data_IF_835049858208
#
_entry.id   IF_835049858208
#
_cell.length_a   1.000
_cell.length_b   1.000
_cell.length_c   1.000
_cell.angle_alpha   90.00
_cell.angle_beta   90.00
_cell.angle_gamma   90.00
#
_symmetry.space_group_name_H-M   'P 1'
#
loop_
_entity.id
_entity.type
_entity.pdbx_description
1 polymer ?
#
# COMPACT_ATOMS: atom_id res chain seq x y z
N UNK A 1 1.97 -6.14 -13.61
CA UNK A 1 0.81 -6.23 -14.04
C UNK A 1 -0.65 -5.20 -13.19
N UNK A 2 -1.26 -4.71 -13.36
CA UNK A 2 -1.95 -4.32 -12.44
C UNK A 2 -3.49 -4.63 -12.89
N UNK A 3 -4.46 -5.20 -12.32
CA UNK A 3 -5.61 -5.59 -12.82
C UNK A 3 -7.18 -4.52 -12.48
N UNK A 4 -7.51 -3.84 -13.22
CA UNK A 4 -8.71 -2.75 -12.68
C UNK A 4 -9.42 -3.28 -11.89
N UNK A 5 -10.40 -2.78 -10.64
CA UNK A 5 -10.92 -3.40 -9.91
C UNK A 5 -12.09 -2.56 -10.35
N UNK A 6 -11.78 -1.23 -9.93
CA UNK A 6 -13.54 -0.77 -9.96
C UNK A 6 -13.12 1.07 -10.59
N UNK A 7 -13.65 2.10 -10.69
CA UNK A 7 -13.69 3.35 -11.06
C UNK A 7 -14.23 4.01 -10.01
N UNK A 8 -13.26 5.01 -9.59
CA UNK A 8 -14.46 6.36 -8.68
C UNK A 8 -14.28 7.79 -8.94
N UNK A 9 -15.78 8.12 -9.09
CA UNK A 9 -15.42 10.07 -8.91
C UNK A 9 -14.46 10.34 -8.06
N UNK A 10 -13.95 11.51 -8.45
CA UNK A 10 -12.69 12.26 -7.27
C UNK A 10 -12.61 13.16 -7.84
N UNK A 11 -13.39 14.46 -6.43
CA UNK A 11 -13.26 15.98 -6.75
C UNK A 11 -11.75 16.03 -6.76
N UNK A 12 -11.25 16.29 -7.94
CA UNK A 12 -10.20 17.38 -7.86
C UNK A 12 -10.19 18.92 -7.47
N UNK A 13 -9.43 20.02 -6.78
CA UNK A 13 -9.14 20.72 -6.66
C UNK A 13 -8.15 21.44 -7.66
N UNK A 14 -8.61 22.26 -8.61
CA UNK A 14 -7.75 22.68 -9.83
C UNK A 14 -6.85 23.83 -8.99
N UNK A 15 -5.69 24.22 -9.01
CA UNK A 15 -5.05 25.18 -8.48
C UNK A 15 -5.68 26.93 -9.15
N UNK A 16 -5.94 28.01 -8.64
CA UNK A 16 -6.63 28.71 -9.73
C UNK A 16 -5.51 29.37 -10.48
N UNK A 17 -6.35 28.99 -12.16
CA UNK A 17 -5.66 29.59 -13.21
C UNK A 17 -5.94 30.97 -13.21
N UNK A 18 -5.15 32.24 -13.29
CA UNK A 18 -5.04 33.10 -13.95
C UNK A 18 -5.15 33.07 -15.66
N UNK A 19 -6.37 33.54 -16.18
CA UNK A 19 -6.06 33.68 -17.48
C UNK A 19 -5.92 35.23 -17.59
N UNK A 20 -5.07 35.55 -18.77
CA UNK A 20 -5.08 36.85 -19.30
C UNK A 20 -5.97 36.92 -20.16
N UNK A 21 -7.17 37.72 -20.50
CA UNK A 21 -7.38 37.73 -21.67
C UNK A 21 -8.03 39.29 -21.67
N UNK A 22 -7.35 39.82 -23.01
CA UNK A 22 -7.79 41.49 -23.96
C UNK A 22 -7.16 42.21 -22.37
N UNK A 23 -6.41 41.90 -21.90
CA UNK A 23 -5.11 42.84 -20.77
C UNK A 23 -5.41 43.15 -19.56
N UNK A 24 -6.98 41.40 -19.33
CA UNK A 24 -7.32 42.02 -17.69
C UNK A 24 -7.15 40.82 -17.14
N UNK A 25 -6.54 40.64 -15.96
CA UNK A 25 -6.45 39.46 -15.49
C UNK A 25 -7.60 38.94 -14.25
N UNK A 26 -8.06 37.76 -14.89
CA UNK A 26 -9.24 37.64 -14.55
C UNK A 26 -8.94 36.38 -13.14
N UNK A 27 -9.28 35.85 -12.19
CA UNK A 27 -9.58 35.20 -11.71
C UNK A 27 -10.08 34.24 -11.57
N UNK A 28 -10.35 33.22 -11.95
CA UNK A 28 -11.52 32.62 -12.22
C UNK A 28 -11.41 31.35 -11.39
N UNK A 29 -12.97 31.49 -10.64
CA UNK A 29 -13.28 30.92 -9.35
C UNK A 29 -12.82 29.10 -9.65
N UNK A 30 -12.72 28.37 -8.62
CA UNK A 30 -12.20 27.12 -8.75
C UNK A 30 -13.51 26.28 -9.26
N UNK A 31 -12.83 25.63 -10.92
CA UNK A 31 -13.76 24.88 -11.64
C UNK A 31 -13.79 23.50 -10.30
N UNK A 32 -14.55 22.53 -10.59
CA UNK A 32 -14.57 21.40 -9.64
C UNK A 32 -14.95 20.62 -10.99
N UNK A 33 -13.38 19.88 -11.32
CA UNK A 33 -13.36 18.90 -12.34
C UNK A 33 -13.48 17.40 -11.52
N UNK A 34 -14.65 16.89 -11.77
CA UNK A 34 -14.99 15.65 -11.59
C UNK A 34 -14.34 14.64 -12.43
N UNK A 35 -12.97 13.86 -12.10
CA UNK A 35 -12.12 13.06 -12.00
C UNK A 35 -12.61 11.70 -12.21
N UNK A 36 -12.09 10.64 -13.10
CA UNK A 36 -12.22 9.05 -12.49
C UNK A 36 -10.79 9.01 -12.32
N UNK A 37 -10.30 7.96 -11.33
CA UNK A 37 -9.72 7.62 -10.47
C UNK A 37 -9.69 5.94 -10.96
N UNK A 38 -9.24 4.91 -11.42
CA UNK A 38 -8.86 3.34 -11.95
C UNK A 38 -8.43 3.24 -10.88
N UNK A 39 -8.91 2.55 -9.85
CA UNK A 39 -8.62 1.39 -8.63
C UNK A 39 -8.15 -0.06 -9.48
N UNK A 40 -6.88 -0.05 -8.86
CA UNK A 40 -6.20 -1.20 -9.77
C UNK A 40 -5.86 -2.22 -8.52
N UNK A 41 -5.44 -3.74 -8.64
CA UNK A 41 -4.45 -4.29 -7.35
C UNK A 41 -3.54 -4.69 -8.90
N UNK A 42 -2.34 -4.23 -7.75
CA UNK A 42 -1.09 -4.93 -8.70
C UNK A 42 -1.07 -6.79 -8.48
N UNK A 43 -0.77 -7.92 -9.57
CA UNK A 43 -0.32 -9.17 -9.11
C UNK A 43 0.77 -9.03 -8.51
N UNK A 44 2.19 -8.56 -8.64
CA UNK A 44 3.04 -8.93 -7.91
C UNK A 44 3.43 -8.42 -6.50
N UNK A 45 2.57 -7.55 -6.45
CA UNK A 45 2.77 -6.62 -4.90
C UNK A 45 1.44 -6.75 -4.27
N UNK A 46 0.60 -7.22 -4.99
CA UNK A 46 -1.04 -7.56 -3.94
C UNK A 46 -1.51 -9.17 -3.97
N UNK A 47 -1.81 -9.34 -5.62
CA UNK A 47 -2.58 -10.60 -5.45
C UNK A 47 -1.37 -11.79 -4.82
N UNK A 48 -0.67 -11.97 -5.68
CA UNK A 48 0.33 -13.11 -5.03
C UNK A 48 0.93 -12.60 -3.50
N UNK A 49 1.38 -12.02 -2.96
CA UNK A 49 1.72 -12.23 -1.43
C UNK A 49 0.12 -12.07 -1.08
N UNK A 50 -1.12 -11.62 -1.15
CA UNK A 50 -2.34 -12.05 -0.34
C UNK A 50 -2.53 -13.54 -0.36
N UNK A 51 -2.26 -14.12 -1.32
CA UNK A 51 -2.52 -15.62 -1.80
C UNK A 51 -1.62 -16.41 -1.27
N UNK A 52 -0.30 -16.08 -1.04
CA UNK A 52 0.83 -16.76 -0.34
C UNK A 52 0.72 -16.96 1.22
N UNK A 53 0.63 -15.51 1.51
CA UNK A 53 -0.24 -15.46 3.23
C UNK A 53 -1.44 -16.20 3.82
N UNK A 54 -1.99 -16.20 2.48
CA UNK A 54 -3.57 -16.70 3.14
C UNK A 54 -3.17 -18.52 3.00
N UNK A 55 -2.18 -18.88 1.74
CA UNK A 55 -1.88 -20.35 2.12
C UNK A 55 -1.25 -20.98 3.75
N UNK A 56 0.33 -19.71 3.79
CA UNK A 56 0.54 -19.68 4.97
C UNK A 56 -0.23 -19.49 6.30
N UNK A 57 -1.34 -19.08 6.19
CA UNK A 57 -2.00 -18.21 7.35
C UNK A 57 -2.77 -20.11 7.88
N UNK A 58 -3.18 -20.67 6.70
CA UNK A 58 -4.24 -22.26 7.06
C UNK A 58 -3.40 -23.25 7.18
N UNK A 59 -2.07 -22.99 6.81
CA UNK A 59 -1.28 -24.24 7.37
C UNK A 59 -0.23 -24.18 8.53
N UNK A 60 -0.52 -22.88 9.02
CA UNK A 60 0.13 -22.46 10.11
C UNK A 60 -0.75 -22.69 11.68
N UNK A 61 0.11 -23.24 12.42
CA UNK A 61 -0.52 -23.53 13.72
C UNK A 61 -0.11 -21.93 14.65
N UNK A 62 0.06 -20.75 14.11
CA UNK A 62 0.54 -20.16 14.96
C UNK A 62 -0.20 -18.47 14.52
N UNK A 63 -1.43 -19.03 14.29
CA UNK A 63 -2.35 -17.71 13.37
C UNK A 63 -2.81 -16.65 14.35
N UNK A 64 -2.89 -16.87 15.58
CA UNK A 64 -2.87 -15.89 16.49
C UNK A 64 -1.72 -14.51 16.27
N UNK A 65 -0.57 -15.12 16.25
CA UNK A 65 0.81 -14.71 16.29
C UNK A 65 0.78 -13.79 14.60
N UNK A 66 0.40 -14.82 13.57
CA UNK A 66 0.10 -14.09 12.65
C UNK A 66 -0.50 -12.92 12.47
N UNK A 67 -1.81 -12.59 13.07
CA UNK A 67 -2.78 -11.57 13.16
C UNK A 67 -1.86 -10.80 14.14
N UNK A 68 -1.92 -10.82 15.03
CA UNK A 68 -1.31 -9.64 15.97
C UNK A 68 -0.10 -9.03 14.98
N UNK A 69 1.11 -10.12 14.34
CA UNK A 69 2.10 -9.37 13.53
C UNK A 69 1.40 -8.49 12.36
N UNK A 70 0.50 -9.04 12.16
CA UNK A 70 -0.31 -8.29 10.47
C UNK A 70 -0.35 -6.81 11.09
N UNK A 71 -1.78 -6.89 12.69
CA UNK A 71 -2.01 -5.15 13.26
C UNK A 71 -0.77 -4.44 13.57
N UNK A 72 0.50 -5.43 14.25
CA UNK A 72 1.31 -4.47 14.33
C UNK A 72 1.96 -3.63 13.23
N UNK A 73 2.41 -4.51 12.27
CA UNK A 73 2.80 -4.02 11.03
C UNK A 73 1.94 -3.04 10.28
N UNK A 74 0.89 -2.89 10.10
CA UNK A 74 0.01 -2.58 9.09
C UNK A 74 -0.19 -1.15 10.19
N UNK A 75 -0.52 -0.46 11.43
CA UNK A 75 -0.37 0.08 12.34
C UNK A 75 1.39 0.96 12.20
N UNK A 76 2.29 0.31 12.26
CA UNK A 76 3.79 0.66 11.78
C UNK A 76 3.62 1.38 10.59
N UNK A 77 3.63 0.65 9.45
CA UNK A 77 3.73 1.02 7.82
C UNK A 77 2.32 2.53 8.20
N UNK A 78 1.04 2.28 8.25
CA UNK A 78 0.65 3.53 8.09
C UNK A 78 0.72 4.42 8.72
N UNK A 79 1.25 4.41 10.09
CA UNK A 79 1.93 5.83 10.67
C UNK A 79 2.84 6.42 10.03
N UNK A 80 3.89 5.65 9.12
CA UNK A 80 4.96 6.15 8.12
C UNK A 80 3.97 6.66 6.62
N UNK A 81 3.32 6.14 6.31
CA UNK A 81 3.03 6.21 5.10
C UNK A 81 2.33 7.90 4.61
N UNK A 82 2.35 8.04 3.66
CA UNK A 82 2.25 9.49 3.04
C UNK A 82 1.72 9.66 2.25
N UNK A 83 0.59 10.49 1.75
CA UNK A 83 0.44 10.87 0.49
C UNK A 83 1.09 11.98 -0.59
N UNK A 84 1.36 11.31 -1.47
CA UNK A 84 1.92 11.99 -2.88
C UNK A 84 1.68 12.14 -3.38
N UNK A 85 0.49 13.39 -3.63
CA UNK A 85 -0.32 13.84 -5.29
C UNK A 85 0.78 13.76 -6.54
N UNK A 86 -0.13 12.84 -7.42
CA UNK A 86 0.52 12.33 -8.58
C UNK A 86 1.54 10.97 -8.34
N UNK A 87 1.48 10.82 -7.54
CA UNK A 87 2.90 9.32 -7.30
C UNK A 87 1.89 8.55 -6.77
N UNK A 88 1.35 8.49 -5.59
CA UNK A 88 0.73 7.43 -4.68
C UNK A 88 0.99 7.65 -3.78
N UNK A 89 0.92 6.65 -2.51
CA UNK A 89 1.30 6.62 -1.36
C UNK A 89 2.50 5.84 -1.07
N UNK A 90 3.16 6.93 -0.14
CA UNK A 90 4.90 6.59 -0.20
C UNK A 90 5.37 6.06 1.27
N UNK A 91 6.14 4.97 1.18
CA UNK A 91 6.63 4.36 2.67
C UNK A 91 8.17 4.22 2.05
N UNK A 92 8.73 3.97 2.59
CA UNK A 92 10.07 3.34 3.14
C UNK A 92 10.03 2.40 2.83
N UNK A 93 11.07 1.72 1.60
CA UNK A 93 10.43 -0.03 1.27
C UNK A 93 11.29 -0.34 2.45
N UNK A 94 12.20 -0.18 3.21
CA UNK A 94 12.64 -0.96 3.58
C UNK A 94 12.23 -0.81 5.66
N UNK A 95 10.82 -0.60 5.64
CA UNK A 95 10.13 -0.21 6.77
C UNK A 95 9.23 -1.86 6.94
N UNK A 96 8.41 -1.83 6.01
CA UNK A 96 7.55 -2.80 5.71
C UNK A 96 8.99 -4.39 5.98
N UNK A 97 9.52 -4.47 5.42
CA UNK A 97 10.19 -5.80 5.83
C UNK A 97 11.13 -5.88 7.49
N UNK A 98 11.47 -4.89 7.46
CA UNK A 98 12.22 -4.55 8.89
C UNK A 98 11.29 -4.55 9.89
N UNK A 99 10.35 -4.08 9.85
CA UNK A 99 9.16 -4.03 10.98
C UNK A 99 8.56 -6.30 11.19
N UNK A 100 8.87 -6.32 9.87
CA UNK A 100 7.92 -7.74 9.74
C UNK A 100 9.40 -8.66 10.24
N UNK A 101 10.28 -8.75 10.09
CA UNK A 101 11.58 -9.36 10.53
C UNK A 101 11.51 -9.06 12.28
N UNK A 102 11.76 -7.90 12.62
CA UNK A 102 11.11 -7.89 14.25
C UNK A 102 10.78 -8.71 15.14
N UNK A 103 9.35 -8.06 14.26
CA UNK A 103 8.04 -8.40 14.95
C UNK A 103 7.79 -10.11 15.00
N UNK A 104 8.25 -10.96 13.45
CA UNK A 104 8.47 -12.41 14.00
C UNK A 104 9.16 -13.12 14.90
N UNK A 105 10.61 -12.15 15.43
CA UNK A 105 11.31 -12.82 16.25
C UNK A 105 11.25 -12.65 16.91
N UNK A 106 10.64 -11.64 17.57
CA UNK A 106 9.72 -11.00 19.25
C UNK A 106 8.69 -12.61 19.48
N UNK A 107 7.48 -12.28 18.19
CA UNK A 107 6.41 -12.64 18.58
C UNK A 107 6.58 -14.70 17.97
N UNK A 108 7.91 -14.77 17.78
CA UNK A 108 7.48 -16.13 17.04
C UNK A 108 8.66 -16.63 16.68
N UNK A 109 9.97 -16.30 17.48
CA UNK A 109 11.43 -16.86 17.37
C UNK A 109 11.68 -18.20 16.57
N UNK A 110 11.27 -19.22 16.57
CA UNK A 110 11.21 -20.30 16.30
C UNK A 110 10.43 -20.81 14.97
N UNK A 111 9.33 -19.66 14.82
CA UNK A 111 8.48 -19.68 13.19
C UNK A 111 8.90 -18.43 12.94
N UNK A 112 9.70 -18.02 12.96
CA UNK A 112 9.79 -16.39 12.15
C UNK A 112 9.48 -16.36 11.32
N UNK A 113 10.22 -16.97 10.00
CA UNK A 113 10.07 -16.96 8.62
C UNK A 113 8.26 -16.91 8.39
N UNK A 114 7.77 -17.42 8.47
CA UNK A 114 6.08 -18.22 8.03
C UNK A 114 5.35 -16.32 8.78
N UNK A 115 5.54 -16.07 10.33
CA UNK A 115 5.06 -14.95 10.64
C UNK A 115 5.35 -13.59 9.96
N UNK A 116 7.12 -13.42 9.61
CA UNK A 116 7.71 -12.40 9.09
C UNK A 116 6.59 -12.23 7.85
N UNK A 117 6.64 -13.47 6.85
CA UNK A 117 5.74 -13.07 5.37
C UNK A 117 4.79 -12.95 5.60
N UNK A 118 3.88 -13.32 6.18
CA UNK A 118 2.18 -13.30 6.14
C UNK A 118 2.36 -11.12 7.25
N UNK A 119 2.72 -11.08 8.23
CA UNK A 119 2.95 -9.94 9.00
C UNK A 119 3.82 -9.22 8.27
N UNK A 120 4.11 -8.59 7.26
CA UNK A 120 4.79 -8.02 6.45
C UNK A 120 4.24 -7.75 5.02
N UNK A 121 4.08 -8.72 4.64
CA UNK A 121 2.98 -8.60 3.17
C UNK A 121 1.29 -8.18 4.15
N UNK A 122 0.59 -8.33 4.01
CA UNK A 122 -0.62 -8.10 4.77
C UNK A 122 -0.39 -6.78 5.64
N UNK A 123 0.44 -6.89 6.44
CA UNK A 123 1.10 -5.60 6.93
C UNK A 123 0.94 -4.90 6.35
N UNK A 124 1.60 -4.42 5.21
CA UNK A 124 2.49 -3.53 4.27
C UNK A 124 0.92 -3.42 3.60
N UNK A 125 0.63 -4.13 2.86
CA UNK A 125 -1.32 -3.38 1.89
C UNK A 125 -1.98 -3.29 2.95
N UNK A 126 -2.44 -3.97 4.41
CA UNK A 126 -3.43 -3.36 4.52
C UNK A 126 -2.92 -1.58 5.89
N UNK A 127 -1.72 -1.81 5.80
CA UNK A 127 -1.24 -0.40 6.61
C UNK A 127 -0.86 0.88 5.64
N UNK A 128 -0.54 0.57 3.95
CA UNK A 128 0.49 1.67 3.29
C UNK A 128 -1.40 1.58 2.42
N UNK A 129 -2.16 0.48 2.02
CA UNK A 129 -2.82 0.63 1.16
C UNK A 129 -4.01 0.75 1.39
N UNK A 130 -4.87 -0.14 2.54
CA UNK A 130 -6.21 -0.19 2.46
C UNK A 130 -6.73 1.03 3.76
N UNK A 131 -5.50 1.20 4.81
CA UNK A 131 -6.32 2.51 5.63
C UNK A 131 -6.24 3.79 5.28
N UNK A 132 -5.39 4.18 3.95
CA UNK A 132 -5.80 5.18 3.34
C UNK A 132 -6.55 5.52 2.17
N UNK A 133 -7.09 4.16 2.09
CA UNK A 133 -8.06 4.23 1.00
C UNK A 133 -8.81 6.01 0.74
N UNK A 134 -9.35 5.84 1.97
CA UNK A 134 -10.47 7.19 2.09
C UNK A 134 -9.98 8.83 1.65
N UNK A 135 -8.42 8.52 1.55
CA UNK A 135 -7.35 9.42 1.05
C UNK A 135 -7.30 9.25 -0.28
N UNK A 136 -7.65 8.42 -0.83
CA UNK A 136 -7.02 8.37 -2.53
C UNK A 136 -7.85 9.58 -2.96
N UNK A 137 -8.81 10.52 -3.09
CA UNK A 137 -9.27 11.37 -3.66
C UNK A 137 -7.81 12.36 -3.76
N UNK A 138 -7.10 12.83 -2.39
CA UNK A 138 -5.71 13.47 -1.78
C UNK A 138 -4.87 13.52 -3.50
N UNK A 139 -4.79 12.24 -3.90
CA UNK A 139 -3.68 11.33 -4.96
C UNK A 139 -3.95 12.45 -6.28
N UNK A 140 -5.40 12.83 -6.49
CA UNK A 140 -5.45 13.38 -8.23
C UNK A 140 -5.16 12.57 -9.74
N UNK A 141 -4.84 11.43 -9.17
CA UNK A 141 -4.28 10.45 -10.19
C UNK A 141 -5.18 9.79 -10.78
N UNK A 142 -4.99 9.72 -12.23
CA UNK A 142 -6.21 8.89 -12.96
C UNK A 142 -6.03 7.28 -12.96
N UNK A 143 -5.01 6.71 -12.35
CA UNK A 143 -4.90 5.15 -11.91
C UNK A 143 -4.26 5.00 -10.57
N UNK A 144 -4.92 4.17 -9.76
CA UNK A 144 -4.07 4.03 -8.18
C UNK A 144 -4.21 2.45 -8.26
N UNK A 145 -2.85 1.83 -8.30
CA UNK A 145 -2.59 0.25 -7.68
C UNK A 145 -2.50 0.16 -6.39
N UNK A 146 -2.86 -0.59 -6.18
CA UNK A 146 -2.89 -1.39 -4.80
C UNK A 146 -2.10 -1.79 -4.69
N UNK A 147 -0.52 -2.21 -4.12
CA UNK A 147 0.11 -3.19 -3.59
C UNK A 147 1.66 -2.78 -4.74
N UNK A 148 1.06 -1.25 -5.83
CA UNK A 148 2.01 -0.28 -6.72
C UNK A 148 3.28 0.06 -6.40
N UNK A 149 2.81 0.73 -5.17
CA UNK A 149 4.44 1.42 -5.06
C UNK A 149 5.73 1.02 -4.34
N UNK A 150 5.61 -0.55 -3.76
CA UNK A 150 7.17 -0.96 -3.41
C UNK A 150 6.28 -1.64 -2.46
N UNK A 151 5.23 -1.65 -1.89
CA UNK A 151 4.18 -2.34 -1.00
C UNK A 151 4.63 -3.68 -0.85
N UNK A 152 5.64 -4.61 -1.54
CA UNK A 152 6.09 -5.42 -1.38
C UNK A 152 7.70 -5.72 -2.74
N UNK A 153 8.65 -5.67 -2.01
CA UNK A 153 10.01 -6.00 -2.61
C UNK A 153 10.23 -6.80 -2.72
N UNK A 154 10.69 -7.77 -4.38
CA UNK A 154 10.98 -9.12 -4.58
C UNK A 154 12.57 -9.53 -3.35
N UNK A 155 12.98 -8.78 -3.68
CA UNK A 155 14.48 -8.68 -2.42
C UNK A 155 14.06 -9.22 -1.38
N UNK A 156 12.94 -8.87 -0.48
CA UNK A 156 12.34 -9.26 0.75
C UNK A 156 11.77 -10.92 0.65
N UNK A 157 10.80 -10.76 -0.55
CA UNK A 157 10.33 -12.40 -0.63
C UNK A 157 11.40 -13.08 -0.79
N UNK A 158 12.47 -13.41 -1.35
CA UNK A 158 13.75 -14.36 -2.06
C UNK A 158 14.30 -14.28 -0.50
N UNK A 159 14.31 -13.11 0.32
CA UNK A 159 15.01 -13.63 1.18
C UNK A 159 14.07 -14.50 2.89
N UNK A 160 12.80 -13.83 2.76
CA UNK A 160 12.23 -14.84 3.51
C UNK A 160 11.90 -16.34 2.78
N UNK A 161 11.89 -16.60 1.63
CA UNK A 161 11.82 -17.85 0.80
C UNK A 161 13.08 -18.57 1.10
N UNK A 162 14.55 -17.97 0.66
CA UNK A 162 15.65 -18.39 1.13
C UNK A 162 15.37 -18.96 2.49
N UNK A 163 15.11 -18.12 3.69
CA UNK A 163 14.87 -18.59 5.20
C UNK A 163 13.98 -19.11 5.62
N UNK A 164 13.10 -19.61 4.52
CA UNK A 164 11.92 -20.45 4.70
C UNK A 164 12.01 -22.16 4.26
N UNK A 165 13.37 -22.12 3.22
CA UNK A 165 13.93 -23.30 2.44
C UNK A 165 15.24 -23.79 3.27
N UNK A 166 16.04 -23.29 4.42
CA UNK A 166 17.13 -23.07 4.97
C UNK A 166 16.77 -23.98 6.17
#
# INVERSE_FOLDING_TARGET
MNIPLYAMRVERLLPPQSITMFGRTYVVPPVHEEGMTIIAINVGGALVPVMLSLYLFLRSRVRGRMLLGVAVVAAIVHSLARIVPGAGIAVLMFVPPLAAAAVSVVLAFRRAPPVAYVSGSMGALIGADLLNLPRIGELGAPVVSIGGAGTFDGVFLTGIIAGLLA
#
